data_IF_562256075968
#
_entry.id   IF_562256075968
#
_cell.length_a   1.000
_cell.length_b   1.000
_cell.length_c   1.000
_cell.angle_alpha   90.00
_cell.angle_beta   90.00
_cell.angle_gamma   90.00
#
_symmetry.space_group_name_H-M   'P 1'
#
loop_
_entity.id
_entity.type
_entity.pdbx_description
1 polymer ?
#
# COMPACT_ATOMS: atom_id res chain seq x y z
N UNK A 1 -0.42 2.03 -69.13
CA UNK A 1 -1.83 1.94 -68.32
C UNK A 1 -0.89 1.11 -67.09
N UNK A 2 -0.38 1.50 -66.24
CA UNK A 2 0.03 0.90 -64.81
C UNK A 2 -0.63 1.25 -63.39
N UNK A 3 -1.29 0.68 -62.57
CA UNK A 3 -2.38 0.67 -61.77
C UNK A 3 -1.13 0.93 -60.68
N UNK A 4 -1.09 1.37 -59.50
CA UNK A 4 -0.55 1.38 -58.38
C UNK A 4 -1.27 0.65 -57.30
N UNK A 5 -0.44 -0.17 -57.04
CA UNK A 5 -1.00 -1.12 -55.61
C UNK A 5 -1.11 -0.45 -54.58
N UNK A 6 -1.64 -0.24 -54.07
CA UNK A 6 -2.11 0.26 -52.43
C UNK A 6 -1.21 -0.46 -51.50
N UNK A 7 -0.14 -0.37 -50.93
CA UNK A 7 0.56 -1.06 -49.67
C UNK A 7 -0.29 -0.44 -48.59
N UNK A 8 -1.49 -0.71 -48.16
CA UNK A 8 -1.81 -0.98 -46.65
C UNK A 8 -1.43 -1.99 -46.11
N UNK A 9 -0.41 -1.64 -45.16
CA UNK A 9 0.20 -2.23 -43.81
C UNK A 9 -0.82 -2.12 -42.62
N UNK A 10 -1.76 -3.13 -42.46
CA UNK A 10 -2.87 -3.17 -41.42
C UNK A 10 -2.02 -3.47 -40.05
N UNK A 11 -1.03 -3.16 -39.32
CA UNK A 11 -1.07 -3.58 -37.98
C UNK A 11 -2.01 -3.78 -37.41
N UNK A 12 -2.04 -5.12 -37.83
CA UNK A 12 -3.54 -5.84 -36.82
C UNK A 12 -2.60 -6.08 -34.99
N UNK A 13 -2.53 -5.39 -34.00
CA UNK A 13 -2.18 -5.54 -33.25
C UNK A 13 -3.60 -6.51 -32.78
N UNK A 14 -2.67 -7.92 -32.27
CA UNK A 14 -3.60 -9.00 -32.20
C UNK A 14 -3.31 -9.06 -30.02
N UNK A 15 -4.39 -7.87 -29.81
CA UNK A 15 -4.45 -7.47 -28.28
C UNK A 15 -4.88 -9.53 -27.62
N UNK A 16 -4.07 -10.12 -27.13
CA UNK A 16 -4.59 -11.65 -26.45
C UNK A 16 -6.16 -10.84 -25.61
N UNK A 17 -6.81 -11.83 -26.02
CA UNK A 17 -8.18 -12.17 -25.39
C UNK A 17 -8.30 -12.27 -23.37
N UNK A 18 -8.04 -11.66 -23.14
CA UNK A 18 -7.40 -11.70 -21.54
C UNK A 18 -8.99 -12.34 -20.93
N UNK A 19 -9.81 -12.53 -21.32
CA UNK A 19 -10.97 -13.59 -20.97
C UNK A 19 -11.38 -14.62 -21.01
N UNK A 20 -10.65 -15.58 -20.73
CA UNK A 20 -11.47 -17.22 -20.14
C UNK A 20 -10.07 -17.95 -19.45
N UNK A 21 -9.59 -17.04 -18.71
CA UNK A 21 -8.96 -17.94 -17.50
C UNK A 21 -9.99 -18.65 -16.66
N UNK A 22 -10.83 -19.72 -16.97
CA UNK A 22 -11.11 -20.66 -16.04
C UNK A 22 -10.24 -20.45 -14.83
N UNK A 23 -10.87 -20.51 -13.55
CA UNK A 23 -10.04 -20.74 -12.53
C UNK A 23 -9.34 -22.06 -12.23
N UNK A 24 -8.70 -22.79 -12.65
CA UNK A 24 -8.16 -24.07 -12.02
C UNK A 24 -7.64 -24.05 -10.25
N UNK A 25 -8.47 -24.33 -9.63
CA UNK A 25 -8.36 -24.95 -8.58
C UNK A 25 -9.20 -24.97 -7.87
N UNK A 26 -9.85 -25.62 -6.94
CA UNK A 26 -10.62 -26.05 -6.01
C UNK A 26 -11.00 -24.68 -4.99
N UNK A 27 -11.69 -23.94 -5.47
CA UNK A 27 -11.77 -23.08 -4.54
C UNK A 27 -12.85 -23.23 -3.68
N UNK A 28 -12.39 -23.71 -2.09
CA UNK A 28 -12.85 -23.99 -1.19
C UNK A 28 -13.89 -22.92 -0.85
N UNK A 29 -15.24 -22.64 -0.85
CA UNK A 29 -15.73 -21.24 -0.44
C UNK A 29 -15.32 -21.74 0.80
N UNK A 30 -14.92 -20.46 1.07
CA UNK A 30 -14.65 -19.94 2.44
C UNK A 30 -15.87 -20.08 3.45
N UNK A 31 -15.87 -20.75 3.56
CA UNK A 31 -16.88 -20.74 5.03
C UNK A 31 -16.99 -19.77 5.86
N UNK A 32 -17.85 -18.99 6.52
CA UNK A 32 -18.09 -18.09 7.20
C UNK A 32 -16.92 -17.79 8.29
N UNK A 33 -16.61 -19.07 8.28
CA UNK A 33 -15.36 -19.46 9.78
C UNK A 33 -13.95 -18.85 9.21
N UNK A 34 -13.88 -19.04 8.06
CA UNK A 34 -12.37 -18.64 7.16
C UNK A 34 -12.21 -17.05 7.65
N UNK A 35 -13.33 -16.66 6.67
CA UNK A 35 -13.68 -15.34 6.49
C UNK A 35 -13.48 -14.49 8.26
N UNK A 36 -14.11 -14.96 9.07
CA UNK A 36 -13.49 -14.56 10.43
C UNK A 36 -12.69 -14.42 11.17
N UNK A 37 -11.37 -15.73 10.68
CA UNK A 37 -10.17 -15.61 10.87
C UNK A 37 -9.14 -14.95 9.76
N UNK A 38 -9.70 -14.38 8.96
CA UNK A 38 -9.06 -13.39 7.96
C UNK A 38 -9.37 -12.36 7.95
N UNK A 39 -10.59 -11.68 8.79
CA UNK A 39 -11.02 -10.84 9.09
C UNK A 39 -9.96 -10.17 10.57
N UNK A 40 -10.11 -11.38 11.40
CA UNK A 40 -9.04 -11.24 12.94
C UNK A 40 -7.46 -10.89 12.29
N UNK A 41 -7.31 -11.95 11.48
CA UNK A 41 -5.83 -11.71 10.92
C UNK A 41 -5.28 -9.88 10.35
N UNK A 42 -6.51 -9.92 9.74
CA UNK A 42 -6.54 -8.25 9.02
C UNK A 42 -6.37 -7.10 10.20
N UNK A 43 -7.33 -7.26 11.15
CA UNK A 43 -7.31 -6.51 11.90
C UNK A 43 -5.55 -6.79 13.01
N UNK A 44 -5.72 -7.68 13.48
CA UNK A 44 -4.27 -7.84 14.04
C UNK A 44 -2.88 -6.81 13.33
N UNK A 45 -2.59 -7.05 12.21
CA UNK A 45 -1.86 -6.66 11.27
C UNK A 45 -2.10 -4.91 11.14
N UNK A 46 -3.46 -4.60 11.04
CA UNK A 46 -3.32 -2.91 11.56
C UNK A 46 -3.32 -2.68 12.14
N UNK A 47 -3.62 -3.66 13.82
CA UNK A 47 -2.79 -3.09 15.21
C UNK A 47 -1.27 -2.59 15.05
N UNK A 48 -1.01 -4.07 14.58
CA UNK A 48 0.33 -4.26 14.22
C UNK A 48 1.35 -2.73 13.50
N UNK A 49 0.94 -2.75 12.01
CA UNK A 49 0.92 -1.55 11.55
C UNK A 49 1.16 -0.33 11.64
N UNK A 50 0.05 0.18 12.67
CA UNK A 50 0.19 1.41 13.49
C UNK A 50 1.00 1.34 14.65
N UNK A 51 1.33 0.10 15.40
CA UNK A 51 2.58 0.16 16.29
C UNK A 51 3.41 0.29 15.39
N UNK A 52 4.14 0.19 14.14
CA UNK A 52 5.27 0.32 13.83
C UNK A 52 5.66 1.74 13.69
N UNK A 53 4.63 2.02 12.93
CA UNK A 53 4.02 3.74 12.29
C UNK A 53 4.36 4.28 13.51
N UNK A 54 3.90 4.15 14.64
CA UNK A 54 4.35 5.06 15.79
C UNK A 54 5.55 4.63 16.27
N UNK A 55 6.31 3.41 16.45
CA UNK A 55 7.62 3.67 16.95
C UNK A 55 8.65 4.29 15.58
N UNK A 56 7.87 4.11 14.57
CA UNK A 56 8.64 5.15 13.10
C UNK A 56 8.68 6.61 13.60
N UNK A 57 7.38 7.06 14.24
CA UNK A 57 7.25 8.63 14.39
C UNK A 57 8.13 8.96 15.61
N UNK A 58 8.41 7.76 16.76
CA UNK A 58 9.12 8.36 18.13
C UNK A 58 10.49 8.62 17.93
N UNK A 59 10.62 7.21 16.71
CA UNK A 59 12.54 7.63 16.28
C UNK A 59 12.78 8.68 15.29
N UNK A 60 11.98 9.60 15.06
CA UNK A 60 11.85 10.53 13.78
C UNK A 60 12.56 11.67 14.56
N UNK A 61 12.52 11.87 16.11
CA UNK A 61 12.72 12.70 16.90
C UNK A 61 14.81 12.84 16.88
N UNK A 62 15.47 11.80 16.50
CA UNK A 62 16.78 11.48 16.36
C UNK A 62 17.11 11.48 15.64
N UNK A 63 16.71 10.22 14.96
CA UNK A 63 16.97 9.61 13.32
C UNK A 63 16.32 10.36 12.19
N UNK A 64 17.16 10.41 11.14
CA UNK A 64 16.70 11.02 9.36
C UNK A 64 15.74 10.08 9.31
N UNK A 65 14.47 10.18 8.62
CA UNK A 65 13.47 9.26 8.20
C UNK A 65 13.86 8.11 7.11
N UNK A 66 15.02 8.33 6.34
CA UNK A 66 15.19 7.14 5.39
C UNK A 66 16.08 6.18 6.12
N UNK A 67 17.06 6.80 7.00
CA UNK A 67 17.29 5.53 7.87
C UNK A 67 16.53 4.51 8.80
N UNK A 68 15.56 5.25 9.41
CA UNK A 68 14.10 4.34 9.95
C UNK A 68 13.24 3.79 9.21
N UNK A 69 12.96 4.18 7.69
CA UNK A 69 12.36 3.26 6.61
C UNK A 69 13.70 1.96 6.12
N UNK A 70 14.69 2.33 6.12
CA UNK A 70 15.67 1.39 5.88
C UNK A 70 15.75 0.14 7.02
N UNK A 71 16.00 0.34 8.39
CA UNK A 71 15.52 -0.92 9.17
C UNK A 71 14.43 -1.11 9.28
N UNK A 72 13.29 -0.66 9.02
CA UNK A 72 12.05 -1.28 9.13
C UNK A 72 12.31 -2.20 7.74
N UNK A 73 12.76 -1.96 6.86
CA UNK A 73 12.55 -3.04 5.61
C UNK A 73 13.64 -4.34 6.10
N UNK A 74 14.25 -3.68 6.88
CA UNK A 74 15.50 -5.25 7.62
C UNK A 74 14.55 -6.60 7.82
N UNK A 75 13.30 -6.45 8.37
CA UNK A 75 12.01 -7.24 8.99
C UNK A 75 11.78 -7.98 7.88
N UNK A 76 11.20 -7.60 7.05
CA UNK A 76 10.89 -8.10 5.75
C UNK A 76 11.95 -8.67 5.15
N UNK A 77 13.19 -7.96 5.25
CA UNK A 77 14.47 -8.74 3.99
C UNK A 77 14.82 -10.39 5.07
N UNK A 78 14.60 -10.17 6.45
CA UNK A 78 15.15 -11.21 7.33
C UNK A 78 14.24 -12.39 6.97
N UNK A 79 12.68 -12.22 6.82
CA UNK A 79 11.67 -13.17 6.08
C UNK A 79 11.93 -13.77 4.72
N UNK A 80 12.70 -12.62 3.82
CA UNK A 80 13.40 -13.11 2.70
C UNK A 80 14.27 -14.17 2.48
N UNK A 81 14.41 -13.60 3.26
CA UNK A 81 16.09 -14.77 3.76
C UNK A 81 15.65 -15.93 4.09
N UNK A 82 14.84 -16.30 5.23
CA UNK A 82 14.13 -17.18 5.58
C UNK A 82 13.19 -17.95 4.46
N UNK A 83 12.65 -17.32 3.47
CA UNK A 83 11.88 -17.75 2.48
C UNK A 83 13.20 -18.66 1.20
N UNK A 84 13.92 -18.10 1.02
CA UNK A 84 14.99 -17.89 0.24
C UNK A 84 15.69 -19.79 0.81
N UNK A 85 15.68 -19.93 2.35
CA UNK A 85 16.53 -21.00 2.36
C UNK A 85 15.64 -22.27 2.15
N UNK A 86 13.95 -21.81 2.43
CA UNK A 86 13.08 -22.72 2.35
C UNK A 86 12.57 -23.20 0.73
N UNK A 87 13.13 -22.27 0.01
CA UNK A 87 12.31 -22.54 -1.31
C UNK A 87 13.49 -22.04 -2.69
N UNK A 88 14.92 -21.93 -1.81
CA UNK A 88 15.70 -21.66 -3.02
C UNK A 88 15.64 -20.80 -4.17
N UNK A 89 16.70 -20.80 -5.17
CA UNK A 89 16.93 -19.46 -6.09
C UNK A 89 15.51 -19.37 -7.08
N UNK A 90 14.42 -20.18 -6.91
CA UNK A 90 13.44 -20.43 -7.32
C UNK A 90 12.22 -19.02 -7.17
N UNK A 91 12.80 -18.62 -6.04
CA UNK A 91 11.98 -17.16 -5.02
C UNK A 91 12.06 -16.50 -6.07
N UNK A 92 13.07 -15.89 -7.11
CA UNK A 92 13.01 -14.65 -7.75
C UNK A 92 13.04 -14.68 -9.23
N UNK A 93 12.45 -16.10 -9.44
CA UNK A 93 11.75 -16.61 -10.58
C UNK A 93 11.10 -15.34 -11.54
N UNK A 94 11.29 -14.73 -12.01
CA UNK A 94 9.98 -13.49 -12.85
C UNK A 94 10.22 -13.06 -14.46
N UNK A 95 9.61 -13.15 -14.92
CA UNK A 95 9.30 -12.78 -16.23
C UNK A 95 8.98 -10.85 -16.42
N UNK A 96 9.07 -10.41 -15.42
CA UNK A 96 8.88 -9.03 -15.52
C UNK A 96 9.63 -7.98 -14.21
N UNK A 97 11.07 -8.38 -14.51
CA UNK A 97 12.20 -8.12 -13.80
C UNK A 97 11.91 -6.67 -13.65
N UNK A 98 11.75 -5.72 -14.38
CA UNK A 98 11.67 -4.33 -14.57
C UNK A 98 10.17 -3.60 -13.89
N UNK A 99 9.26 -4.42 -14.33
CA UNK A 99 7.84 -4.14 -13.30
C UNK A 99 8.78 -4.49 -11.93
N UNK A 100 9.11 -5.70 -11.17
CA UNK A 100 9.22 -5.67 -9.83
C UNK A 100 10.45 -4.50 -9.40
N UNK A 101 11.27 -4.16 -10.20
CA UNK A 101 12.14 -3.04 -9.77
C UNK A 101 11.40 -2.02 -9.32
N UNK A 102 10.27 -1.54 -10.36
CA UNK A 102 10.07 -0.09 -10.43
C UNK A 102 8.73 -0.18 -9.23
N UNK A 103 8.17 -1.49 -8.81
CA UNK A 103 7.51 -1.32 -7.70
C UNK A 103 8.21 -1.41 -6.29
N UNK A 104 9.22 -1.93 -6.36
CA UNK A 104 9.80 -1.80 -5.03
C UNK A 104 10.47 -0.60 -5.10
N UNK A 105 11.10 0.00 -5.61
CA UNK A 105 10.98 1.53 -6.10
C UNK A 105 9.92 2.40 -5.35
N UNK A 106 8.74 2.13 -6.22
CA UNK A 106 7.46 2.74 -5.67
C UNK A 106 7.72 2.65 -4.09
N UNK A 107 7.33 1.10 -3.65
CA UNK A 107 7.47 0.80 -2.44
C UNK A 107 8.24 2.10 -1.22
N UNK A 108 9.75 2.02 -1.80
CA UNK A 108 10.70 2.26 -0.97
C UNK A 108 10.57 3.87 -0.67
N UNK A 109 10.10 4.29 -2.22
CA UNK A 109 9.71 6.18 -2.05
C UNK A 109 8.70 6.57 -1.30
N UNK A 110 7.31 6.03 -1.46
CA UNK A 110 6.17 5.31 -0.49
C UNK A 110 6.34 5.99 0.65
N UNK A 111 7.15 4.84 1.09
CA UNK A 111 7.39 4.81 2.78
C UNK A 111 8.17 5.92 3.10
N UNK A 112 8.99 5.79 2.43
CA UNK A 112 10.00 7.30 2.73
C UNK A 112 9.04 8.25 2.94
N UNK A 113 8.74 9.09 2.45
CA UNK A 113 7.36 9.89 1.99
C UNK A 113 6.83 10.27 3.32
N UNK A 114 6.49 8.83 3.64
CA UNK A 114 5.10 8.55 4.79
C UNK A 114 6.01 8.77 6.13
N UNK A 115 6.86 8.61 6.08
CA UNK A 115 7.93 8.41 7.26
C UNK A 115 8.21 10.14 7.57
N UNK A 116 8.33 10.76 6.41
CA UNK A 116 8.87 12.14 6.58
C UNK A 116 7.60 12.89 7.21
N UNK A 117 6.70 12.56 6.32
CA UNK A 117 5.50 12.80 6.85
C UNK A 117 5.06 13.29 8.28
N UNK A 118 4.95 11.89 8.97
CA UNK A 118 4.51 12.14 10.37
C UNK A 118 5.37 12.35 11.29
N UNK A 119 6.55 12.92 10.52
CA UNK A 119 7.79 13.49 11.53
C UNK A 119 7.26 15.06 11.54
N UNK A 120 6.21 15.30 10.88
CA UNK A 120 5.83 16.93 10.60
C UNK A 120 4.21 16.98 10.84
N UNK A 121 3.43 15.94 10.64
CA UNK A 121 2.25 15.95 11.17
C UNK A 121 1.88 14.98 12.24
N UNK A 122 0.60 15.01 13.03
CA UNK A 122 0.00 13.90 13.61
C UNK A 122 -0.10 12.80 12.79
N UNK A 123 -0.30 11.36 13.55
CA UNK A 123 0.05 10.05 12.90
C UNK A 123 -1.28 9.92 12.15
N UNK A 124 -2.61 10.47 13.28
CA UNK A 124 -3.67 10.28 12.37
C UNK A 124 -3.72 10.68 10.88
N UNK A 125 -3.46 11.97 10.76
CA UNK A 125 -3.97 12.78 9.98
C UNK A 125 -2.81 12.82 8.32
N UNK A 126 -1.78 11.95 8.73
CA UNK A 126 -1.30 11.20 7.57
C UNK A 126 -1.28 10.19 7.25
N UNK A 127 -2.01 9.08 8.03
CA UNK A 127 -2.54 7.92 7.86
C UNK A 127 -4.14 7.82 7.22
N UNK A 128 -4.89 8.74 7.01
CA UNK A 128 -6.39 9.56 7.08
C UNK A 128 -6.34 10.15 5.45
N UNK A 129 -4.84 10.74 5.41
CA UNK A 129 -4.82 11.52 3.87
C UNK A 129 -4.32 10.32 3.10
N UNK A 130 -3.60 9.22 3.57
CA UNK A 130 -3.35 7.80 2.36
C UNK A 130 -4.65 7.28 2.07
N UNK A 131 -5.92 7.31 2.82
CA UNK A 131 -6.99 6.68 1.76
C UNK A 131 -7.13 7.11 0.69
N UNK A 132 -6.65 8.21 -0.02
CA UNK A 132 -6.81 8.24 -1.19
C UNK A 132 -6.85 7.58 -1.80
N UNK A 133 -5.74 6.46 -1.53
CA UNK A 133 -4.96 5.99 -2.78
C UNK A 133 -6.31 5.16 -3.26
N UNK A 134 -6.98 4.16 -2.90
CA UNK A 134 -7.89 2.97 -3.46
C UNK A 134 -8.35 4.52 -4.99
N UNK A 135 -9.07 5.43 -4.89
CA UNK A 135 -9.58 6.47 -5.67
C UNK A 135 -8.30 6.66 -7.11
N UNK A 136 -7.11 7.10 -6.34
CA UNK A 136 -6.02 7.31 -7.21
C UNK A 136 -5.95 6.21 -8.12
N UNK A 137 -5.74 4.56 -7.58
CA UNK A 137 -5.70 3.56 -8.19
C UNK A 137 -6.67 3.35 -9.13
N UNK A 138 -7.90 3.64 -9.03
CA UNK A 138 -9.15 3.31 -9.92
C UNK A 138 -9.06 4.53 -11.26
N UNK A 139 -8.53 6.11 -10.65
CA UNK A 139 -8.49 7.15 -11.83
C UNK A 139 -7.20 6.30 -12.75
N UNK A 140 -5.71 6.25 -12.06
CA UNK A 140 -5.18 5.63 -13.13
C UNK A 140 -5.05 3.85 -13.32
N UNK A 141 -5.83 3.73 -13.22
CA UNK A 141 -6.59 1.96 -13.76
C UNK A 141 -7.91 2.63 -15.15
N UNK A 142 -7.99 3.59 -15.25
CA UNK A 142 -9.01 4.22 -15.95
C UNK A 142 -8.22 4.83 -17.12
N UNK A 143 -7.39 5.68 -16.48
CA UNK A 143 -6.17 6.23 -17.54
C UNK A 143 -5.55 5.33 -18.10
N UNK A 144 -4.63 4.81 -17.84
CA UNK A 144 -3.21 4.00 -18.13
C UNK A 144 -3.80 2.70 -18.87
N UNK A 145 -4.97 2.37 -18.38
CA UNK A 145 -5.38 0.27 -18.41
C UNK A 145 -6.35 0.51 -19.21
N UNK A 146 -7.19 1.93 -19.60
CA UNK A 146 -8.14 2.14 -20.11
C UNK A 146 -9.70 1.16 -20.23
N UNK A 147 -9.29 0.62 -18.24
CA UNK A 147 -10.42 -0.08 -18.13
C UNK A 147 -12.02 1.16 -18.77
N UNK A 148 -13.07 0.58 -18.48
CA UNK A 148 -14.47 0.88 -18.42
C UNK A 148 -14.48 1.31 -16.85
N UNK A 149 -14.43 2.56 -16.92
CA UNK A 149 -14.86 2.93 -14.78
C UNK A 149 -16.18 3.40 -15.08
N UNK A 150 -17.66 2.81 -14.24
CA UNK A 150 -18.30 3.40 -14.49
C UNK A 150 -18.79 4.69 -13.78
N UNK A 151 -19.83 5.05 -13.94
CA UNK A 151 -20.41 6.17 -13.37
C UNK A 151 -20.30 6.37 -11.62
N UNK A 152 -20.58 5.77 -11.07
CA UNK A 152 -20.67 5.45 -9.68
C UNK A 152 -19.04 4.76 -9.19
N UNK A 153 -18.33 4.69 -9.72
CA UNK A 153 -16.38 4.75 -9.29
C UNK A 153 -16.32 6.23 -9.12
N UNK A 154 -16.50 6.78 -10.55
CA UNK A 154 -15.81 8.18 -10.67
C UNK A 154 -16.48 8.92 -9.63
N UNK A 155 -18.11 9.22 -9.19
CA UNK A 155 -18.64 9.78 -8.28
C UNK A 155 -17.62 9.51 -7.01
N UNK A 156 -17.30 8.22 -6.46
CA UNK A 156 -16.94 7.92 -5.15
C UNK A 156 -15.24 8.43 -5.36
N UNK A 157 -14.47 8.73 -6.55
CA UNK A 157 -13.46 9.58 -6.66
C UNK A 157 -13.35 10.71 -6.37
N UNK A 158 -14.51 11.41 -6.76
CA UNK A 158 -14.29 13.08 -6.74
C UNK A 158 -15.45 12.79 -5.17
N UNK A 159 -15.94 12.26 -4.94
CA UNK A 159 -16.21 12.17 -2.94
C UNK A 159 -15.17 12.08 -2.01
N UNK A 160 -14.10 11.20 -2.64
CA UNK A 160 -13.25 10.38 -1.64
C UNK A 160 -11.91 11.76 -1.45
N UNK A 161 -11.55 12.24 -2.77
CA UNK A 161 -10.68 13.46 -3.35
C UNK A 161 -11.22 14.63 -2.43
N UNK A 162 -12.72 14.83 -2.41
CA UNK A 162 -13.37 16.21 -1.66
C UNK A 162 -12.99 16.00 -0.29
N UNK A 163 -12.68 14.50 0.15
CA UNK A 163 -12.80 14.11 1.78
C UNK A 163 -11.20 14.66 1.96
N UNK A 164 -10.09 14.14 1.55
CA UNK A 164 -8.80 14.33 1.78
C UNK A 164 -8.49 15.95 1.44
N UNK A 165 -9.50 16.44 0.40
CA UNK A 165 -9.41 18.41 0.84
C UNK A 165 -9.81 18.74 2.11
N UNK A 166 -11.23 18.09 2.94
CA UNK A 166 -11.44 18.27 4.27
C UNK A 166 -10.20 18.64 4.91
N UNK A 167 -9.05 17.34 5.20
CA UNK A 167 -8.03 17.14 5.88
C UNK A 167 -6.95 17.52 5.21
N UNK A 168 -6.76 18.02 3.68
CA UNK A 168 -5.81 19.13 3.87
C UNK A 168 -5.68 20.42 3.82
N UNK A 169 -7.11 21.20 4.13
CA UNK A 169 -7.50 22.65 4.17
C UNK A 169 -6.40 23.42 3.53
N UNK A 170 -6.24 23.07 2.27
CA UNK A 170 -5.40 24.05 1.55
C UNK A 170 -5.93 25.27 1.32
N UNK A 171 -4.86 26.26 2.05
CA UNK A 171 -5.54 28.00 1.96
C UNK A 171 -6.09 28.64 2.94
N UNK A 172 -6.21 27.09 3.90
CA UNK A 172 -6.87 27.77 5.68
C UNK A 172 -6.06 27.83 6.72
N UNK A 173 -6.11 28.39 7.69
CA UNK A 173 -5.40 28.22 8.56
C UNK A 173 -5.43 26.80 9.49
N UNK A 174 -3.90 26.37 9.51
CA UNK A 174 -3.91 25.00 10.22
C UNK A 174 -3.82 23.91 8.80
N UNK A 175 -3.38 24.67 7.01
CA UNK A 175 -2.73 24.04 6.45
C UNK A 175 -1.14 23.49 6.57
N UNK A 176 -1.10 22.22 6.70
CA UNK A 176 0.39 21.23 7.19
C UNK A 176 0.97 20.82 5.41
N UNK A 177 1.72 21.60 5.01
CA UNK A 177 2.57 21.37 4.04
C UNK A 177 3.03 19.94 3.64
N UNK A 178 3.80 19.27 5.02
CA UNK A 178 4.15 18.21 5.19
C UNK A 178 2.93 16.85 4.57
N UNK A 179 1.77 17.38 4.68
CA UNK A 179 0.91 16.56 4.10
C UNK A 179 0.96 16.14 2.71
N UNK A 180 1.13 17.37 1.74
CA UNK A 180 1.49 16.53 0.66
C UNK A 180 2.24 15.65 0.73
N UNK A 181 3.63 15.37 1.35
CA UNK A 181 4.25 14.14 1.06
C UNK A 181 3.94 12.46 1.40
N UNK A 182 2.46 13.31 2.65
CA UNK A 182 1.76 11.59 2.66
C UNK A 182 0.90 11.38 1.46
N UNK A 183 0.12 12.68 0.43
CA UNK A 183 -0.45 12.25 -0.61
C UNK A 183 0.20 11.86 -1.75
N UNK A 184 1.51 12.15 -1.98
CA UNK A 184 2.15 11.91 -2.53
C UNK A 184 2.62 10.11 -2.21
N UNK A 185 3.07 9.89 -0.91
CA UNK A 185 3.27 8.63 -0.83
C UNK A 185 2.34 7.45 -1.47
N UNK A 186 0.61 8.11 -1.48
CA UNK A 186 -0.21 7.57 -1.52
C UNK A 186 -0.42 7.28 -2.91
N UNK A 187 -0.06 8.51 -3.99
CA UNK A 187 0.10 8.57 -5.00
C UNK A 187 1.07 7.62 -5.55
N UNK A 188 2.04 7.30 -5.11
CA UNK A 188 3.32 5.82 -5.48
C UNK A 188 3.02 4.75 -4.65
N UNK A 189 1.95 4.73 -3.50
CA UNK A 189 1.28 3.23 -3.55
C UNK A 189 0.25 2.86 -3.75
N UNK A 190 -0.32 3.81 -4.98
CA UNK A 190 -1.32 3.34 -5.83
C UNK A 190 -0.85 3.16 -7.45
N UNK A 191 0.74 3.92 -8.26
CA UNK A 191 1.16 3.37 -8.66
C UNK A 191 1.90 1.65 -8.41
N UNK A 192 2.28 1.49 -7.35
CA UNK A 192 2.71 0.02 -6.72
C UNK A 192 1.71 -0.61 -6.75
N UNK A 193 0.17 -0.33 -6.57
CA UNK A 193 -0.89 -1.31 -6.00
C UNK A 193 -1.16 -1.66 -7.92
N UNK A 194 -1.04 -0.81 -9.15
CA UNK A 194 -1.42 -1.24 -10.39
C UNK A 194 -0.34 -1.81 -10.42
N UNK A 195 1.32 -2.19 -10.99
CA UNK A 195 1.84 -2.54 -11.15
C UNK A 195 1.57 -4.42 -10.52
N UNK A 196 1.10 -4.08 -9.09
CA UNK A 196 1.16 -5.80 -8.51
C UNK A 196 -0.42 -6.48 -9.23
N UNK A 197 -1.13 -5.82 -10.21
CA UNK A 197 -2.64 -6.36 -9.88
C UNK A 197 -1.70 -6.80 -11.35
N UNK A 198 -0.90 -6.26 -12.30
CA UNK A 198 -0.13 -6.78 -13.26
C UNK A 198 0.44 -8.10 -13.35
N UNK A 199 1.27 -8.11 -12.18
CA UNK A 199 2.01 -9.23 -12.12
C UNK A 199 1.64 -10.24 -11.34
N UNK A 200 0.62 -9.88 -10.64
CA UNK A 200 -0.21 -10.98 -10.16
C UNK A 200 -0.74 -12.16 -11.09
N UNK A 201 -1.03 -11.99 -12.31
CA UNK A 201 -1.38 -13.11 -13.60
C UNK A 201 0.01 -13.82 -14.16
N UNK A 202 1.17 -13.27 -13.22
CA UNK A 202 2.24 -14.01 -13.56
C UNK A 202 3.23 -14.63 -13.09
N UNK A 203 3.47 -13.63 -11.59
CA UNK A 203 4.51 -14.11 -10.61
C UNK A 203 3.60 -14.46 -9.39
N UNK A 204 4.49 -15.13 -8.50
CA UNK A 204 4.09 -15.23 -7.08
C UNK A 204 4.06 -14.38 -6.55
N UNK A 205 3.38 -14.29 -5.31
CA UNK A 205 3.36 -13.08 -4.61
C UNK A 205 4.46 -13.19 -3.74
N UNK A 206 5.06 -14.50 -3.25
CA UNK A 206 6.64 -14.31 -2.46
C UNK A 206 7.47 -13.88 -3.31
N UNK A 207 7.57 -13.61 -4.49
CA UNK A 207 8.32 -13.34 -5.74
C UNK A 207 8.70 -11.83 -5.51
N UNK A 208 6.53 -11.86 -5.13
CA UNK A 208 6.56 -9.97 -5.43
C UNK A 208 7.29 -9.08 -4.10
N UNK A 209 7.10 -9.68 -3.02
CA UNK A 209 7.30 -9.35 -1.59
C UNK A 209 8.61 -9.51 -1.66
N UNK A 210 9.33 -10.46 -2.18
CA UNK A 210 11.11 -10.85 -2.20
C UNK A 210 11.95 -9.74 -2.64
N UNK A 211 11.36 -9.49 -3.98
CA UNK A 211 11.98 -8.02 -5.05
C UNK A 211 11.46 -6.82 -4.60
N UNK A 212 10.45 -6.90 -3.77
CA UNK A 212 10.20 -4.85 -2.68
C UNK A 212 11.31 -4.92 -2.11
N UNK A 213 11.16 -6.18 -0.88
CA UNK A 213 12.08 -5.95 0.47
C UNK A 213 13.65 -5.59 -0.31
N UNK A 214 14.11 -6.36 -0.86
CA UNK A 214 15.77 -6.21 -1.20
C UNK A 214 15.71 -4.86 -2.07
N UNK A 215 14.67 -4.66 -3.51
CA UNK A 215 15.04 -3.03 -4.00
C UNK A 215 14.97 -1.97 -2.94
N UNK A 216 13.61 -2.16 -2.17
CA UNK A 216 13.93 -1.06 -1.22
C UNK A 216 14.85 -0.69 -0.06
N UNK A 217 15.24 -1.92 0.40
CA UNK A 217 16.69 -1.72 1.04
C UNK A 217 17.67 -1.25 -0.19
N UNK A 218 18.01 -2.12 -0.84
CA UNK A 218 19.10 -1.53 -2.42
C UNK A 218 19.02 0.26 -2.41
N UNK A 219 18.13 0.77 -2.54
CA UNK A 219 17.45 1.79 -3.09
C UNK A 219 17.56 3.11 -1.66
N UNK A 220 17.53 2.61 -0.27
CA UNK A 220 17.64 3.31 0.74
C UNK A 220 19.18 3.19 1.78
N UNK A 221 19.81 2.01 0.80
CA UNK A 221 20.85 2.21 1.66
C UNK A 221 21.96 2.96 0.51
N UNK A 222 21.82 3.72 -0.84
CA UNK A 222 21.99 4.98 -1.55
C UNK A 222 22.08 5.90 -1.08
N UNK A 223 21.48 6.55 -0.46
CA UNK A 223 21.24 8.02 0.57
C UNK A 223 21.97 8.16 2.06
N UNK A 224 22.01 6.17 2.53
CA UNK A 224 22.16 5.64 4.13
C UNK A 224 23.71 6.54 4.66
N UNK A 225 24.53 6.57 3.94
CA UNK A 225 26.04 6.88 4.76
C UNK A 225 26.14 8.55 4.76
N UNK A 226 24.99 9.34 3.75
CA UNK A 226 24.89 10.95 4.17
C UNK A 226 24.11 11.45 5.30
N UNK A 227 23.00 10.39 5.24
CA UNK A 227 22.11 10.56 6.90
C UNK A 227 22.10 9.52 7.86
N UNK A 228 23.14 8.83 7.94
CA UNK A 228 23.73 7.95 9.03
C UNK A 228 23.52 8.70 10.37
N UNK A 229 23.10 7.94 11.23
CA UNK A 229 22.97 8.84 12.81
C UNK A 229 23.13 7.05 13.80
N UNK A 230 24.66 7.13 14.33
CA UNK A 230 24.56 5.86 15.02
C UNK A 230 23.80 5.75 16.15
N UNK A 231 22.90 4.82 16.12
CA UNK A 231 22.31 4.61 17.55
C UNK A 231 22.92 4.50 18.74
N UNK A 232 23.25 5.60 19.79
CA UNK A 232 24.45 5.25 20.93
C UNK A 232 23.30 4.87 22.44
N UNK A 233 22.20 4.57 22.32
CA UNK A 233 21.30 4.03 23.24
C UNK A 233 21.01 2.75 22.96
N UNK A 234 20.91 1.80 24.10
CA UNK A 234 20.04 0.54 23.59
C UNK A 234 18.90 0.63 23.55
N UNK A 235 18.07 1.45 23.80
CA UNK A 235 16.43 2.34 23.64
C UNK A 235 16.40 1.68 22.10
N UNK A 236 17.34 3.11 21.55
CA UNK A 236 16.57 3.30 20.21
C UNK A 236 17.03 2.02 19.67
N UNK A 237 18.21 1.47 19.85
CA UNK A 237 18.54 0.09 19.25
C UNK A 237 17.20 -1.05 19.39
N UNK A 238 16.77 -1.12 20.65
CA UNK A 238 15.49 -1.86 20.83
C UNK A 238 14.21 -1.50 20.12
N UNK A 239 13.56 -0.62 20.36
CA UNK A 239 12.58 -0.36 19.15
C UNK A 239 13.29 -0.38 17.84
N UNK A 240 13.95 0.28 17.24
CA UNK A 240 14.46 -0.55 16.23
C UNK A 240 14.99 -2.01 15.47
N UNK A 241 14.76 -2.78 16.30
CA UNK A 241 14.63 -4.40 16.31
C UNK A 241 13.58 -4.61 16.45
N UNK A 242 12.00 -4.09 17.07
CA UNK A 242 11.23 -4.21 17.36
C UNK A 242 9.99 -3.52 16.54
N UNK A 243 10.50 -2.71 15.85
CA UNK A 243 9.79 -2.09 14.60
C UNK A 243 10.05 -2.65 13.46
N UNK A 244 11.43 -3.61 12.76
CA UNK A 244 11.56 -4.37 12.17
C UNK A 244 10.96 -5.47 11.85
N UNK A 245 11.02 -6.32 13.36
CA UNK A 245 9.95 -7.73 13.56
C UNK A 245 8.71 -7.50 13.17
N UNK A 246 7.96 -6.27 13.76
CA UNK A 246 6.52 -6.19 14.03
C UNK A 246 6.25 -5.69 11.95
N UNK A 247 7.44 -4.94 11.35
CA UNK A 247 6.85 -4.74 10.00
C UNK A 247 7.03 -6.39 9.44
N UNK A 248 7.72 -7.11 9.38
CA UNK A 248 7.78 -8.34 8.98
C UNK A 248 6.37 -9.49 9.68
N UNK A 249 6.30 -9.20 10.69
CA UNK A 249 5.03 -9.81 11.23
C UNK A 249 3.38 -9.13 10.66
N UNK A 250 3.31 -8.26 10.36
CA UNK A 250 2.42 -7.21 9.62
C UNK A 250 1.90 -7.40 8.48
N UNK A 251 3.21 -7.69 7.42
CA UNK A 251 3.15 -8.08 6.02
C UNK A 251 2.62 -9.60 6.13
N UNK A 252 3.19 -10.00 7.15
CA UNK A 252 2.75 -12.34 7.02
C UNK A 252 1.43 -11.72 7.69
N UNK A 253 0.59 -11.31 8.69
CA UNK A 253 -0.63 -11.50 8.70
C UNK A 253 -1.78 -10.72 7.62
N UNK A 254 -0.81 -9.92 6.89
CA UNK A 254 -1.96 -9.42 5.53
C UNK A 254 -1.41 -10.85 4.39
N UNK A 255 -0.66 -10.92 4.21
CA UNK A 255 -0.40 -12.19 3.43
C UNK A 255 -1.76 -13.28 3.44
N UNK A 256 -1.47 -14.01 4.80
CA UNK A 256 -1.90 -15.19 5.15
C UNK A 256 -4.04 -14.76 5.90
N UNK A 257 -4.26 -13.08 5.97
CA UNK A 257 -5.44 -13.10 6.02
C UNK A 257 -6.16 -12.63 4.63
N UNK A 258 -5.28 -12.69 3.30
CA UNK A 258 -5.67 -12.24 2.28
C UNK A 258 -5.52 -14.13 1.39
N UNK A 259 -4.70 -14.57 1.92
CA UNK A 259 -4.78 -16.44 2.00
C UNK A 259 -6.07 -17.28 2.14
N UNK A 260 -6.74 -16.72 3.42
CA UNK A 260 -7.79 -17.64 3.89
C UNK A 260 -8.53 -17.01 4.03
N UNK A 261 -8.76 -15.79 3.21
CA UNK A 261 -10.54 -15.42 3.46
C UNK A 261 -9.97 -13.92 1.95
N UNK A 262 -11.82 -13.49 1.38
CA UNK A 262 -11.66 -13.17 0.40
C UNK A 262 -11.62 -11.98 0.19
N UNK A 263 -10.96 -11.41 -0.42
CA UNK A 263 -10.23 -9.76 -0.23
C UNK A 263 -11.07 -8.63 0.15
N UNK A 264 -12.76 -9.03 -1.14
CA UNK A 264 -13.46 -8.25 -0.32
C UNK A 264 -14.20 -8.28 0.92
N UNK A 265 -14.04 -9.22 1.38
CA UNK A 265 -14.07 -9.53 2.98
C UNK A 265 -12.93 -8.61 3.86
N UNK A 266 -12.35 -9.19 3.53
CA UNK A 266 -11.04 -8.32 4.58
C UNK A 266 -10.56 -6.94 4.10
N UNK A 267 -10.99 -6.37 2.55
CA UNK A 267 -10.73 -5.01 2.46
C UNK A 267 -11.20 -4.21 3.14
N UNK A 268 -12.31 -4.10 3.94
CA UNK A 268 -12.89 -3.00 4.64
C UNK A 268 -11.88 -2.45 6.05
N UNK A 269 -11.45 -3.76 6.09
CA UNK A 269 -10.75 -3.68 7.58
C UNK A 269 -9.49 -3.03 7.89
N UNK A 270 -8.92 -3.15 6.71
CA UNK A 270 -8.04 -2.38 6.23
C UNK A 270 -7.86 -0.98 7.06
N UNK A 271 -9.01 0.17 6.76
CA UNK A 271 -9.60 1.41 7.51
C UNK A 271 -9.34 1.43 9.02
N UNK A 272 -9.52 0.13 9.59
CA UNK A 272 -9.06 -0.10 11.12
C UNK A 272 -7.59 0.86 11.56
N UNK A 273 -6.80 0.77 10.34
CA UNK A 273 -5.43 1.32 10.65
C UNK A 273 -5.73 2.75 11.52
N UNK A 274 -6.45 3.81 10.87
CA UNK A 274 -6.97 4.83 11.91
C UNK A 274 -6.84 4.80 13.21
N UNK A 275 -8.03 4.12 13.50
CA UNK A 275 -8.59 3.93 14.55
C UNK A 275 -7.63 3.68 15.26
N UNK A 276 -6.91 2.75 15.18
CA UNK A 276 -5.65 2.53 16.01
C UNK A 276 -4.57 3.39 15.83
N UNK A 277 -4.18 4.07 14.87
CA UNK A 277 -3.37 5.12 14.80
C UNK A 277 -3.61 6.34 15.34
N UNK A 278 -5.12 6.42 15.42
CA UNK A 278 -5.50 7.62 16.95
C UNK A 278 -5.40 7.60 18.09
N UNK A 279 -5.45 6.07 18.52
CA UNK A 279 -5.38 5.62 19.40
C UNK A 279 -3.73 5.34 20.44
N UNK A 280 -3.14 5.24 19.09
CA UNK A 280 -1.60 5.09 19.44
C UNK A 280 -1.01 6.69 19.47
N UNK A 281 -1.75 7.58 18.76
CA UNK A 281 -1.09 8.69 18.80
C UNK A 281 -1.59 9.96 20.14
N UNK A 282 -2.74 9.45 20.91
CA UNK A 282 -3.41 9.97 22.04
C UNK A 282 -2.35 9.45 22.92
N UNK A 283 -2.08 8.23 22.99
CA UNK A 283 -1.55 7.63 23.80
C UNK A 283 0.07 7.72 24.14
N UNK A 284 0.32 7.83 22.89
CA UNK A 284 1.69 8.16 22.83
C UNK A 284 2.20 9.87 22.53
N UNK A 285 1.66 10.15 21.98
CA UNK A 285 2.37 11.70 21.44
C UNK A 285 1.14 12.79 22.17
N UNK A 286 -0.21 12.77 22.69
CA UNK A 286 -1.15 13.13 23.11
C UNK A 286 -2.26 14.08 21.97
N UNK A 287 -1.82 13.64 20.68
CA UNK A 287 -2.27 13.89 19.08
C UNK A 287 -3.71 13.59 19.01
N UNK A 288 -4.77 14.08 19.65
CA UNK A 288 -6.31 13.62 18.95
C UNK A 288 -6.27 14.32 17.97
N UNK A 289 -6.96 13.30 16.21
CA UNK A 289 -7.11 14.09 15.44
C UNK A 289 -8.59 15.33 15.54
N UNK A 290 -8.34 16.00 15.02
CA UNK A 290 -9.87 17.00 15.09
C UNK A 290 -10.56 16.73 14.27
N UNK A 291 -11.79 17.77 14.48
CA UNK A 291 -12.46 17.01 13.92
C UNK A 291 -13.13 17.08 12.42
N UNK A 292 -12.04 17.96 11.82
CA UNK A 292 -12.09 17.63 10.38
C UNK A 292 -11.13 16.58 9.82
N UNK A 293 -10.77 16.27 10.46
CA UNK A 293 -9.74 15.12 10.00
C UNK A 293 -11.09 13.87 10.13
N UNK A 294 -11.81 13.90 11.45
CA UNK A 294 -12.99 12.60 10.98
C UNK A 294 -13.70 13.35 10.21
N UNK A 295 -14.40 14.42 9.95
CA UNK A 295 -14.76 14.40 9.01
C UNK A 295 -14.39 13.81 7.45
N UNK A 296 -13.46 14.16 6.98
CA UNK A 296 -12.61 13.81 5.96
C UNK A 296 -12.49 12.16 6.15
N UNK A 297 -11.94 11.90 7.18
CA UNK A 297 -11.67 10.58 7.12
C UNK A 297 -13.00 9.55 6.92
N UNK A 298 -14.44 9.93 7.43
CA UNK A 298 -15.43 9.80 7.13
C UNK A 298 -16.10 9.43 6.01
N UNK A 299 -15.82 10.95 5.51
CA UNK A 299 -16.29 10.91 3.80
C UNK A 299 -15.34 9.63 2.98
N UNK A 300 -14.01 9.38 3.44
CA UNK A 300 -13.20 8.64 2.78
C UNK A 300 -13.70 7.37 2.62
N UNK A 301 -14.04 6.77 3.70
CA UNK A 301 -14.27 5.69 4.48
C UNK A 301 -15.77 5.51 3.45
N UNK A 302 -16.77 6.05 3.55
CA UNK A 302 -17.88 5.56 3.28
C UNK A 302 -17.57 5.48 1.93
N UNK A 303 -17.01 6.76 0.88
CA UNK A 303 -16.83 6.27 -0.31
C UNK A 303 -16.01 5.32 -0.52
N UNK A 304 -15.22 4.73 -0.13
CA UNK A 304 -14.72 3.42 -0.15
C UNK A 304 -15.16 2.22 -0.38
N UNK A 305 -16.17 2.27 1.31
CA UNK A 305 -16.69 1.00 1.54
C UNK A 305 -18.24 0.80 0.42
N UNK A 306 -18.75 2.22 -0.58
CA UNK A 306 -19.68 2.15 -1.43
C UNK A 306 -19.45 1.18 -2.72
N UNK A 307 -17.89 1.48 -2.87
CA UNK A 307 -17.32 1.17 -4.46
C UNK A 307 -17.15 -0.39 -3.83
N UNK A 308 -17.17 -0.49 -2.97
CA UNK A 308 -16.64 -2.06 -2.31
C UNK A 308 -17.94 -3.13 -2.95
N UNK A 309 -19.10 -2.32 -2.13
CA UNK A 309 -20.51 -2.63 -2.05
C UNK A 309 -20.92 -2.97 -3.44
N UNK A 310 -20.68 -1.73 -4.68
CA UNK A 310 -21.25 -1.88 -5.82
C UNK A 310 -20.43 -2.80 -6.73
N UNK A 311 -19.22 -3.29 -6.43
CA UNK A 311 -18.61 -4.21 -7.22
C UNK A 311 -19.02 -5.57 -7.03
N UNK A 312 -19.23 -5.94 -5.32
CA UNK A 312 -19.76 -6.63 -4.87
C UNK A 312 -21.23 -6.99 -5.75
N UNK A 313 -22.15 -6.02 -5.53
CA UNK A 313 -23.26 -6.49 -6.29
C UNK A 313 -23.50 -6.53 -7.93
N UNK A 314 -22.14 -6.05 -8.52
CA UNK A 314 -21.81 -6.14 -9.90
C UNK A 314 -21.43 -7.52 -10.11
N UNK A 315 -20.61 -8.34 -9.39
CA UNK A 315 -19.98 -9.51 -9.59
C UNK A 315 -21.26 -10.94 -9.14
N UNK A 316 -22.33 -10.65 -8.75
CA UNK A 316 -23.26 -11.10 -8.21
C UNK A 316 -24.58 -11.14 -9.30
N UNK A 317 -23.94 -10.44 -10.51
CA UNK A 317 -25.18 -10.27 -11.71
C UNK A 317 -24.29 -11.11 -12.36
#
# INVERSE_FOLDING_TARGET
MIQPEAFSLRLTLQVPSIMTLKPSSKLIEPTARYNLVGIGLMLLSMFVFSAVDTIAKVLTTDFHPLQIVWTRQLGLVAGVFVMMALRGASLFETKHRKLQLARGLMAALSAALFITAINYVPLADAIAVTFVAPFVVTMFSALLLKEKVGSHRWSAVIVGFLGTLVILRPGFDGFEPALLLAVLAAVLFAFRQIISRYLSGSDKTETTVAYTALVAVMVLFIPLPFVWQTPVSGFHLLLMAIMAILAGLGELLVIKALEVALAVVVSPVHYTILIWGSLYGYFVFGDFPDYLTWIGAIIIILSGLYTLYRERKRAAR
#
